data_IF_337444437008
#
_entry.id   IF_337444437008
#
_cell.length_a   1.000
_cell.length_b   1.000
_cell.length_c   1.000
_cell.angle_alpha   90.00
_cell.angle_beta   90.00
_cell.angle_gamma   90.00
#
_symmetry.space_group_name_H-M   'P 1'
#
loop_
_entity.id
_entity.type
_entity.pdbx_description
1 polymer ?
#
# COMPACT_ATOMS: atom_id res chain seq x y z
N UNK A 1 -8.09 -13.03 3.28
CA UNK A 1 -6.90 -12.09 3.37
C UNK A 1 -7.29 -10.69 4.26
N UNK A 2 -6.95 -10.75 5.07
CA UNK A 2 -7.00 -9.33 5.69
C UNK A 2 -5.98 -8.36 5.65
N UNK A 3 -6.30 -7.01 5.56
CA UNK A 3 -5.54 -6.01 5.10
C UNK A 3 -5.71 -4.37 6.15
N UNK A 4 -5.04 -4.09 6.15
CA UNK A 4 -5.49 -3.11 7.42
C UNK A 4 -5.87 -1.11 6.62
N UNK A 5 -6.66 -0.31 6.34
CA UNK A 5 -7.11 0.94 5.95
C UNK A 5 -6.54 1.72 7.09
N UNK A 6 -5.74 2.24 6.39
CA UNK A 6 -5.51 3.71 6.86
C UNK A 6 -6.15 5.19 5.92
N UNK A 7 -6.83 5.87 6.65
CA UNK A 7 -7.50 6.73 5.60
C UNK A 7 -6.37 8.21 6.35
N UNK A 8 -5.86 8.60 5.60
CA UNK A 8 -4.53 9.76 5.53
C UNK A 8 -5.26 11.15 5.83
N UNK A 9 -6.96 11.18 5.29
CA UNK A 9 -7.72 12.37 5.43
C UNK A 9 -8.02 12.57 6.43
N UNK A 10 -7.99 11.39 7.57
CA UNK A 10 -8.86 11.34 8.72
C UNK A 10 -8.54 11.08 9.74
N UNK A 11 -6.76 10.47 9.84
CA UNK A 11 -5.73 10.10 10.52
C UNK A 11 -4.09 10.65 10.45
N UNK A 12 -4.28 11.84 11.31
CA UNK A 12 -2.98 12.51 11.01
C UNK A 12 -2.02 11.90 11.33
N UNK A 13 -1.81 10.60 11.72
CA UNK A 13 -0.61 9.64 12.40
C UNK A 13 -0.29 8.40 10.43
N UNK A 14 -1.45 8.41 9.60
CA UNK A 14 -1.44 8.10 8.82
C UNK A 14 -0.92 8.56 7.55
N UNK A 15 -1.05 9.97 8.02
CA UNK A 15 -0.56 11.18 7.18
C UNK A 15 0.57 11.01 7.13
N UNK A 16 1.03 11.05 8.80
CA UNK A 16 2.91 11.04 8.87
C UNK A 16 3.49 9.82 8.19
N UNK A 17 3.01 9.03 8.38
CA UNK A 17 3.49 7.85 7.81
C UNK A 17 4.18 7.28 6.47
N UNK A 18 2.77 8.70 5.52
CA UNK A 18 2.78 8.34 3.94
C UNK A 18 3.95 9.42 3.85
N UNK A 19 3.94 10.18 4.63
CA UNK A 19 5.42 11.32 4.27
C UNK A 19 6.50 10.77 4.67
N UNK A 20 6.96 10.44 5.02
CA UNK A 20 7.89 9.42 6.18
C UNK A 20 8.39 8.29 5.00
N UNK A 21 7.40 7.69 4.56
CA UNK A 21 7.34 6.56 3.31
C UNK A 21 7.91 7.34 2.27
N UNK A 22 8.01 9.06 1.79
CA UNK A 22 8.57 9.99 0.84
C UNK A 22 7.36 9.76 -0.59
N UNK A 23 6.18 9.31 0.20
CA UNK A 23 5.43 9.29 -1.07
C UNK A 23 4.40 10.64 -1.20
N UNK A 24 3.74 10.57 -1.78
CA UNK A 24 2.75 11.88 -2.31
C UNK A 24 2.05 11.98 -3.01
N UNK A 25 1.43 10.73 -3.69
CA UNK A 25 0.28 10.09 -4.32
C UNK A 25 -0.64 8.83 -3.69
N UNK A 26 -1.94 8.88 -3.52
CA UNK A 26 -2.77 7.96 -3.07
C UNK A 26 -3.68 7.26 -4.20
N UNK A 27 -3.87 6.07 -4.17
CA UNK A 27 -3.98 4.95 -2.77
C UNK A 27 -2.22 5.04 -2.95
N UNK A 28 -1.86 4.18 -1.54
CA UNK A 28 -0.79 3.69 -1.81
C UNK A 28 -0.94 2.24 -1.04
N UNK A 29 -0.26 1.10 -1.44
CA UNK A 29 -0.52 -0.29 -1.09
C UNK A 29 0.81 -0.84 -0.85
N UNK A 30 0.92 -1.23 0.57
CA UNK A 30 1.77 -1.68 1.27
C UNK A 30 1.70 -3.11 1.49
N UNK A 31 2.71 -4.13 -0.29
CA UNK A 31 2.30 -5.40 -0.02
C UNK A 31 4.02 -6.08 -0.14
N UNK A 32 3.87 -6.42 1.35
CA UNK A 32 5.18 -7.41 1.79
C UNK A 32 6.04 -5.97 1.73
N UNK A 33 7.48 -6.19 1.07
CA UNK A 33 8.59 -5.71 0.82
C UNK A 33 8.08 -4.67 -0.05
N UNK A 34 6.76 -4.33 -0.81
CA UNK A 34 6.86 -3.59 -2.33
C UNK A 34 6.17 -2.37 -1.62
N UNK A 35 6.47 -1.24 -2.42
CA UNK A 35 5.84 0.31 -2.10
C UNK A 35 4.93 0.15 -3.69
N UNK A 36 3.45 -0.10 -3.47
CA UNK A 36 3.09 0.74 -4.74
C UNK A 36 1.76 1.81 -4.51
N UNK A 37 2.37 2.33 -5.52
CA UNK A 37 0.94 3.78 -5.67
C UNK A 37 0.48 4.22 -7.11
N UNK A 38 -1.13 4.38 -6.72
CA UNK A 38 -2.21 4.31 -7.53
C UNK A 38 -2.58 2.90 -8.01
N UNK A 39 -3.33 2.49 -8.71
CA UNK A 39 -3.90 1.53 -9.02
C UNK A 39 -3.62 0.75 -10.19
N UNK A 40 -2.44 -0.01 -10.18
CA UNK A 40 -2.10 -0.86 -11.44
C UNK A 40 -2.66 -2.58 -10.92
N UNK A 41 -3.77 -3.31 -11.35
CA UNK A 41 -3.79 -4.61 -11.34
C UNK A 41 -2.95 -6.10 -11.21
N UNK A 42 -2.10 -5.70 -12.78
CA UNK A 42 -1.51 -6.15 -12.54
C UNK A 42 0.60 -6.25 -12.34
N UNK A 43 0.74 -4.81 -11.56
CA UNK A 43 1.39 -4.41 -9.97
C UNK A 43 0.99 -5.17 -9.07
N UNK A 44 -0.33 -5.46 -8.46
CA UNK A 44 -0.98 -5.43 -7.24
C UNK A 44 -0.87 -7.01 -7.22
N UNK A 45 -1.31 -7.59 -8.22
CA UNK A 45 -1.26 -9.20 -8.66
C UNK A 45 -0.15 -10.10 -8.44
N UNK A 46 1.08 -9.31 -8.66
CA UNK A 46 2.46 -9.63 -9.00
C UNK A 46 3.28 -9.43 -7.37
N UNK A 47 2.83 -8.08 -6.97
CA UNK A 47 3.30 -8.56 -5.44
C UNK A 47 2.50 -8.87 -4.53
N UNK A 48 0.72 -10.14 -4.56
CA UNK A 48 0.82 -10.55 -4.03
C UNK A 48 1.28 -11.80 -3.65
N UNK A 49 1.52 -12.12 -5.30
CA UNK A 49 2.27 -13.58 -5.66
C UNK A 49 3.24 -13.54 -5.11
N UNK A 50 4.24 -12.59 -4.98
CA UNK A 50 5.73 -12.35 -4.16
C UNK A 50 5.39 -12.59 -2.83
N UNK A 51 4.53 -11.98 -2.01
CA UNK A 51 4.44 -12.13 -0.67
C UNK A 51 3.34 -13.47 -0.06
N UNK A 52 3.52 -14.14 -0.94
CA UNK A 52 3.20 -15.72 -0.43
C UNK A 52 1.49 -15.61 -0.63
N UNK A 53 0.90 -14.50 -1.01
CA UNK A 53 -0.60 -14.65 -1.28
C UNK A 53 -1.45 -15.43 -2.51
N UNK A 54 -0.30 -16.08 -3.28
CA UNK A 54 -1.13 -16.95 -4.12
C UNK A 54 -0.67 -18.52 -4.43
N UNK A 55 -1.79 -19.18 -3.78
CA UNK A 55 -1.77 -20.70 -3.82
C UNK A 55 -3.22 -20.81 -4.18
#
# INVERSE_FOLDING_TARGET
MTFTEKNVGRDPDARQELMDLGLLSLPVLLIGDRKLTGFNPAQIDAALAAAGGGS
#
